data_IF_179075652199
#
_entry.id   IF_179075652199
#
_cell.length_a   1.000
_cell.length_b   1.000
_cell.length_c   1.000
_cell.angle_alpha   90.00
_cell.angle_beta   90.00
_cell.angle_gamma   90.00
#
_symmetry.space_group_name_H-M   'P 1'
#
loop_
_entity.id
_entity.type
_entity.pdbx_description
1 polymer ?
#
# COMPACT_ATOMS: atom_id res chain seq x y z
N UNK A 1 -12.87 8.55 20.08
CA UNK A 1 -13.17 10.14 19.62
C UNK A 1 -11.86 11.16 19.68
N UNK A 2 -11.57 11.03 18.92
CA UNK A 2 -9.92 12.41 19.40
C UNK A 2 -10.48 13.56 18.06
N UNK A 3 -10.24 14.04 18.21
CA UNK A 3 -10.97 15.33 17.51
C UNK A 3 -9.51 15.60 16.19
N UNK A 4 -10.48 15.68 14.85
CA UNK A 4 -10.00 16.21 13.90
C UNK A 4 -9.99 18.15 14.07
N UNK A 5 -8.47 18.00 13.98
CA UNK A 5 -7.73 19.77 13.87
C UNK A 5 -7.81 20.10 12.51
N UNK A 6 -8.27 21.00 11.55
CA UNK A 6 -7.98 21.22 10.26
C UNK A 6 -6.15 21.88 10.23
N UNK A 7 -5.71 21.10 9.80
CA UNK A 7 -4.24 22.47 9.56
C UNK A 7 -4.42 22.48 8.11
N UNK A 8 -4.74 23.58 7.87
CA UNK A 8 -4.51 24.47 6.67
C UNK A 8 -3.37 24.46 5.88
N UNK A 9 -2.72 23.59 4.50
CA UNK A 9 -1.73 24.14 3.45
C UNK A 9 -0.45 23.71 3.85
N UNK A 10 -0.36 22.23 4.31
CA UNK A 10 1.09 21.92 3.91
C UNK A 10 0.76 20.51 3.11
N UNK A 11 1.48 19.91 2.40
CA UNK A 11 1.15 17.72 2.29
C UNK A 11 1.91 17.32 3.26
N UNK A 12 1.01 16.25 3.64
CA UNK A 12 0.84 15.87 5.38
C UNK A 12 2.67 15.11 4.72
N UNK A 13 2.85 14.35 6.09
CA UNK A 13 4.61 13.31 5.32
C UNK A 13 3.21 12.04 5.43
N UNK A 14 4.35 11.14 4.79
CA UNK A 14 4.11 9.93 4.24
C UNK A 14 3.94 8.74 5.13
N UNK A 15 3.50 8.94 6.23
CA UNK A 15 2.84 8.08 7.70
C UNK A 15 1.59 8.82 8.21
N UNK A 16 0.91 9.59 7.88
CA UNK A 16 -0.30 10.77 7.99
C UNK A 16 -1.27 9.78 7.16
N UNK A 17 -0.49 9.35 6.24
CA UNK A 17 -1.56 8.13 5.27
C UNK A 17 -2.24 6.79 5.70
N UNK A 18 -1.26 6.72 7.40
CA UNK A 18 -1.41 4.92 7.81
C UNK A 18 -3.45 5.15 8.45
N UNK A 19 -3.71 6.67 8.76
CA UNK A 19 -4.70 6.91 9.52
C UNK A 19 -5.89 6.63 9.12
N UNK A 20 -6.33 6.44 7.32
CA UNK A 20 -7.51 6.63 6.86
C UNK A 20 -7.71 4.94 5.88
N UNK A 21 -8.62 4.86 6.22
CA UNK A 21 -9.42 3.62 6.06
C UNK A 21 -9.06 2.89 4.58
N UNK A 22 -8.27 3.05 3.70
CA UNK A 22 -8.29 2.40 2.01
C UNK A 22 -6.89 1.58 1.85
N UNK A 23 -6.90 -0.16 2.20
CA UNK A 23 -5.68 -0.09 2.38
C UNK A 23 -5.51 -1.17 0.94
N UNK A 24 -3.96 -1.61 0.72
CA UNK A 24 -4.03 -2.08 -0.26
C UNK A 24 -2.78 -2.95 -0.10
N UNK A 25 -2.22 -3.88 -1.07
CA UNK A 25 -0.95 -4.54 -0.62
C UNK A 25 -0.21 -4.95 -1.55
N UNK A 26 0.95 -4.41 -1.32
CA UNK A 26 2.56 -4.66 -1.53
C UNK A 26 2.95 -5.74 -1.02
N UNK A 27 3.80 -6.95 -2.06
CA UNK A 27 4.07 -8.17 -1.39
C UNK A 27 5.55 -8.29 -1.99
N UNK A 28 6.16 -9.24 -0.75
CA UNK A 28 7.72 -9.46 -1.03
C UNK A 28 7.60 -10.89 -0.85
N UNK A 29 8.85 -11.29 -1.91
CA UNK A 29 9.21 -12.59 -1.90
C UNK A 29 9.47 -13.79 -0.43
N UNK A 30 9.52 -14.81 -0.36
CA UNK A 30 9.70 -15.66 0.63
C UNK A 30 9.36 -17.16 0.31
N UNK A 31 9.90 -18.19 0.39
CA UNK A 31 9.63 -19.91 -0.13
C UNK A 31 8.70 -20.48 0.90
N UNK A 32 8.48 -21.79 -0.07
CA UNK A 32 6.85 -22.32 0.25
C UNK A 32 6.11 -22.25 1.40
N UNK A 33 5.49 -22.41 1.74
CA UNK A 33 4.43 -23.19 2.69
C UNK A 33 2.87 -23.66 2.47
N UNK A 34 1.93 -24.42 3.01
CA UNK A 34 0.86 -24.74 2.52
C UNK A 34 -0.20 -23.50 3.09
N UNK A 35 -1.28 -24.04 2.47
CA UNK A 35 -2.72 -23.20 2.73
C UNK A 35 -3.55 -23.03 3.32
N UNK A 36 -3.82 -22.30 4.36
CA UNK A 36 -4.82 -22.86 5.33
C UNK A 36 -6.44 -23.08 4.89
N UNK A 37 -7.15 -23.80 5.53
CA UNK A 37 -8.38 -24.19 5.14
C UNK A 37 -9.26 -23.37 6.03
N UNK A 38 -10.19 -22.05 5.05
CA UNK A 38 -11.35 -22.00 5.48
C UNK A 38 -12.77 -22.83 5.39
N UNK A 39 -13.31 -23.17 6.13
CA UNK A 39 -14.94 -23.68 6.26
C UNK A 39 -15.49 -22.93 7.30
N UNK A 40 -17.03 -22.68 6.18
CA UNK A 40 -17.80 -22.21 7.31
C UNK A 40 -18.50 -20.89 7.30
N UNK A 41 -18.79 -20.06 6.80
CA UNK A 41 -19.96 -18.96 7.19
C UNK A 41 -20.68 -18.90 5.60
N UNK A 42 -21.98 -19.43 5.77
CA UNK A 42 -23.16 -19.23 5.17
C UNK A 42 -24.20 -17.88 4.91
N UNK A 43 -23.85 -17.08 3.73
CA UNK A 43 -24.18 -16.07 3.54
C UNK A 43 -25.16 -15.87 2.67
N UNK A 44 -26.89 -16.21 2.87
CA UNK A 44 -27.69 -16.36 2.19
C UNK A 44 -27.96 -14.59 1.76
N UNK A 45 -27.23 -14.51 0.30
CA UNK A 45 -27.67 -13.13 -0.06
C UNK A 45 -27.29 -13.45 -2.08
N UNK A 46 -28.24 -13.06 -2.61
CA UNK A 46 -28.53 -13.52 -4.06
C UNK A 46 -27.49 -13.28 -5.01
N UNK A 47 -26.68 -13.74 -6.02
CA UNK A 47 -25.75 -13.81 -6.57
C UNK A 47 -25.58 -12.39 -7.71
N UNK A 48 -24.49 -11.31 -7.72
CA UNK A 48 -24.95 -10.29 -8.34
C UNK A 48 -25.15 -10.74 -9.71
N UNK A 49 -26.07 -9.72 -10.50
CA UNK A 49 -26.53 -9.83 -11.89
C UNK A 49 -25.09 -10.41 -13.31
N UNK A 50 -23.95 -9.94 -12.70
CA UNK A 50 -22.69 -10.51 -13.21
C UNK A 50 -22.40 -11.60 -12.86
N UNK A 51 -21.80 -13.17 -13.11
CA UNK A 51 -21.11 -13.88 -12.55
C UNK A 51 -19.65 -13.76 -12.69
N UNK A 52 -18.77 -14.42 -11.56
CA UNK A 52 -17.49 -14.29 -11.58
C UNK A 52 -16.66 -14.58 -12.29
N UNK A 53 -17.50 -15.94 -12.93
CA UNK A 53 -16.97 -16.60 -14.09
C UNK A 53 -16.79 -15.50 -15.47
N UNK A 54 -17.85 -14.93 -15.85
CA UNK A 54 -18.04 -14.05 -17.06
C UNK A 54 -16.93 -13.16 -17.03
N UNK A 55 -16.76 -12.70 -15.54
CA UNK A 55 -16.00 -11.47 -15.41
C UNK A 55 -14.26 -11.82 -15.78
N UNK A 56 -13.87 -13.27 -14.70
CA UNK A 56 -12.75 -13.97 -15.15
C UNK A 56 -12.29 -13.97 -16.57
N UNK A 57 -13.04 -14.51 -17.66
CA UNK A 57 -12.61 -14.79 -18.99
C UNK A 57 -12.48 -13.59 -19.56
N UNK A 58 -12.86 -12.63 -19.34
CA UNK A 58 -12.73 -11.30 -19.55
C UNK A 58 -11.46 -10.41 -19.36
N UNK A 59 -11.94 -10.53 -18.11
CA UNK A 59 -9.95 -10.01 -17.00
C UNK A 59 -8.71 -10.76 -17.17
N UNK A 60 -9.14 -12.12 -17.78
CA UNK A 60 -8.22 -13.28 -17.85
C UNK A 60 -7.42 -12.66 -19.04
N UNK A 61 -8.07 -12.21 -19.95
CA UNK A 61 -7.49 -11.82 -21.09
C UNK A 61 -6.33 -10.06 -20.67
N UNK A 62 -6.55 -9.81 -20.30
CA UNK A 62 -6.12 -8.25 -19.21
C UNK A 62 -4.70 -8.14 -19.17
N UNK A 63 -3.92 -7.56 -19.60
CA UNK A 63 -2.45 -7.26 -19.38
C UNK A 63 -2.65 -6.87 -18.16
N UNK A 64 -2.09 -7.12 -17.14
CA UNK A 64 -1.67 -6.45 -15.66
C UNK A 64 -0.46 -5.60 -15.74
N UNK A 65 -0.03 -4.53 -15.28
CA UNK A 65 1.39 -4.13 -15.04
C UNK A 65 1.55 -4.93 -13.35
N UNK A 66 3.11 -5.13 -14.03
CA UNK A 66 3.06 -6.55 -12.60
C UNK A 66 4.97 -6.15 -12.82
N UNK A 67 5.89 -7.09 -12.19
CA UNK A 67 7.12 -7.29 -11.63
C UNK A 67 7.68 -6.65 -10.96
N UNK A 68 8.71 -7.13 -10.44
CA UNK A 68 8.80 -6.51 -8.80
C UNK A 68 10.88 -6.03 -9.46
N UNK A 69 10.85 -5.17 -7.92
CA UNK A 69 11.89 -4.33 -8.16
C UNK A 69 12.98 -5.08 -7.13
N UNK A 70 13.95 -4.75 -7.04
CA UNK A 70 15.24 -5.38 -6.41
C UNK A 70 15.59 -4.10 -5.52
N UNK A 71 15.30 -3.90 -4.14
CA UNK A 71 16.24 -3.28 -3.49
C UNK A 71 17.67 -3.39 -2.65
N UNK A 72 18.42 -3.21 -3.04
CA UNK A 72 20.17 -3.71 -2.29
C UNK A 72 20.15 -3.79 -0.87
N UNK A 73 20.73 -4.46 -0.26
CA UNK A 73 21.18 -4.60 1.33
C UNK A 73 21.84 -2.88 1.61
N UNK A 74 21.71 -2.67 2.64
CA UNK A 74 22.34 -1.55 3.13
C UNK A 74 21.45 -0.49 4.43
N UNK A 75 22.15 0.17 5.00
CA UNK A 75 21.54 1.12 5.79
C UNK A 75 20.54 2.46 5.03
N UNK A 76 19.88 2.78 5.91
CA UNK A 76 18.94 4.27 5.06
C UNK A 76 18.57 5.08 6.20
N UNK A 77 18.10 5.95 6.30
CA UNK A 77 17.57 7.24 7.56
C UNK A 77 15.84 6.64 7.34
N UNK A 78 15.18 5.97 8.45
CA UNK A 78 14.05 5.96 8.42
C UNK A 78 13.42 6.51 9.48
N UNK A 79 12.62 7.15 9.18
CA UNK A 79 11.98 8.30 9.97
C UNK A 79 12.03 9.01 9.19
N UNK A 80 11.40 10.64 10.70
CA UNK A 80 11.52 11.57 9.69
C UNK A 80 12.48 13.07 11.02
N UNK A 81 12.99 13.65 10.20
CA UNK A 81 13.72 14.68 10.52
C UNK A 81 12.72 15.82 11.06
N UNK A 82 12.04 16.42 11.98
CA UNK A 82 11.22 17.51 12.29
C UNK A 82 11.48 19.01 11.47
N UNK A 83 12.81 19.21 11.73
CA UNK A 83 13.74 20.54 10.82
C UNK A 83 13.57 19.84 9.60
N UNK A 84 13.68 18.93 8.77
CA UNK A 84 13.27 19.09 7.22
C UNK A 84 11.54 19.10 6.78
N UNK A 85 11.07 17.70 7.62
CA UNK A 85 10.21 17.62 7.08
C UNK A 85 8.81 18.14 8.66
N UNK A 86 8.48 19.29 8.18
CA UNK A 86 7.59 20.15 9.36
C UNK A 86 6.00 19.67 9.43
N UNK A 87 5.99 18.75 8.81
CA UNK A 87 4.52 17.68 8.79
C UNK A 87 4.76 15.81 9.60
N UNK A 88 5.94 16.11 10.11
CA UNK A 88 6.45 15.01 10.91
C UNK A 88 6.08 14.55 11.93
N UNK A 89 4.96 13.25 11.83
CA UNK A 89 4.40 13.16 13.24
C UNK A 89 5.57 12.49 14.06
N UNK A 90 5.16 12.84 15.53
CA UNK A 90 5.46 12.35 17.00
C UNK A 90 6.24 10.55 16.84
N UNK A 91 5.22 10.01 16.20
CA UNK A 91 5.30 8.94 15.69
C UNK A 91 6.16 8.08 14.56
N UNK A 92 6.61 9.18 14.18
CA UNK A 92 7.73 8.81 12.74
C UNK A 92 9.15 9.42 13.21
N UNK A 93 9.03 9.41 14.55
CA UNK A 93 10.70 10.55 14.96
C UNK A 93 11.08 9.41 16.58
N UNK A 94 12.59 9.32 16.42
CA UNK A 94 13.25 10.04 15.86
C UNK A 94 13.87 9.86 14.06
N UNK A 95 14.33 10.53 13.36
CA UNK A 95 14.59 9.82 12.04
C UNK A 95 16.25 8.84 12.88
N UNK A 96 16.28 7.75 12.36
CA UNK A 96 17.45 7.04 12.29
C UNK A 96 18.26 6.19 11.66
N UNK A 97 19.29 5.40 11.81
CA UNK A 97 19.69 4.50 10.43
C UNK A 97 18.72 2.88 11.10
N UNK A 98 18.68 2.55 10.19
CA UNK A 98 18.25 1.05 9.87
C UNK A 98 19.39 0.39 8.70
N UNK A 99 19.73 -0.77 9.09
CA UNK A 99 20.07 -1.44 8.20
C UNK A 99 18.90 -2.92 7.33
N UNK A 100 18.95 -3.30 6.32
CA UNK A 100 17.84 -3.53 5.66
C UNK A 100 18.25 -4.52 5.02
N UNK A 101 18.33 -5.99 4.90
CA UNK A 101 19.09 -6.88 4.18
C UNK A 101 17.85 -6.82 2.24
N UNK A 102 18.90 -7.64 1.54
CA UNK A 102 18.29 -7.45 -0.26
C UNK A 102 16.76 -7.90 -0.07
N UNK A 103 15.74 -6.66 -0.36
CA UNK A 103 14.91 -7.95 -1.11
C UNK A 103 14.19 -7.21 -2.14
N UNK A 104 13.16 -8.54 -2.26
CA UNK A 104 12.34 -7.72 -3.64
C UNK A 104 11.10 -7.34 -3.57
N UNK A 105 10.48 -6.00 -3.52
CA UNK A 105 9.36 -5.39 -3.79
C UNK A 105 8.42 -5.90 -5.33
N UNK A 106 7.27 -5.42 -4.84
CA UNK A 106 6.15 -5.51 -6.78
C UNK A 106 6.17 -3.69 -6.76
N UNK A 107 6.38 -3.44 -7.88
CA UNK A 107 6.29 -2.23 -8.11
C UNK A 107 5.05 -1.19 -8.52
N UNK A 108 3.99 -2.04 -7.94
CA UNK A 108 2.81 -1.35 -8.37
C UNK A 108 1.83 -2.00 -6.92
N UNK A 109 1.47 -1.43 -6.66
CA UNK A 109 -0.36 -1.60 -5.82
C UNK A 109 -0.67 -2.91 -6.42
N UNK A 110 -1.22 -3.83 -5.49
CA UNK A 110 -2.33 -4.91 -5.98
C UNK A 110 -3.61 -4.45 -6.71
N UNK A 111 -3.68 -4.64 -8.13
CA UNK A 111 -4.79 -3.88 -8.71
C UNK A 111 -5.80 -4.72 -8.41
N UNK A 112 -7.42 -4.78 -8.60
CA UNK A 112 -8.42 -5.13 -8.39
C UNK A 112 -8.49 -6.33 -9.49
N UNK A 113 -7.92 -6.48 -10.21
CA UNK A 113 -7.93 -8.01 -11.35
C UNK A 113 -7.12 -8.69 -10.52
N UNK A 114 -5.68 -8.13 -10.46
CA UNK A 114 -5.10 -9.25 -9.65
C UNK A 114 -5.53 -9.64 -8.64
N UNK A 115 -6.67 -9.11 -7.22
CA UNK A 115 -6.95 -9.38 -6.55
C UNK A 115 -8.34 -10.20 -7.07
N UNK A 116 -8.80 -10.27 -7.87
CA UNK A 116 -9.77 -11.07 -8.19
C UNK A 116 -9.61 -12.47 -8.70
N UNK A 117 -8.12 -12.53 -9.23
CA UNK A 117 -7.47 -13.83 -9.63
C UNK A 117 -6.92 -14.87 -8.25
N UNK A 118 -7.35 -13.75 -7.34
CA UNK A 118 -6.96 -14.52 -6.03
C UNK A 118 -8.14 -14.99 -5.49
N UNK A 119 -9.59 -14.30 -5.45
CA UNK A 119 -10.85 -14.59 -5.22
C UNK A 119 -11.01 -15.52 -6.07
N UNK A 120 -10.89 -15.97 -7.09
CA UNK A 120 -11.43 -16.80 -7.89
C UNK A 120 -10.47 -18.44 -7.79
N UNK A 121 -9.64 -18.01 -7.12
CA UNK A 121 -8.56 -18.97 -7.26
C UNK A 121 -8.40 -19.79 -5.85
N UNK A 122 -9.21 -19.10 -5.13
CA UNK A 122 -9.51 -19.65 -3.74
C UNK A 122 -10.74 -20.31 -3.12
N UNK A 123 -11.52 -19.32 -3.91
CA UNK A 123 -13.09 -19.20 -3.44
C UNK A 123 -13.02 -18.39 -1.80
N UNK A 124 -12.04 -17.70 -1.38
CA UNK A 124 -12.22 -16.78 -0.43
C UNK A 124 -13.34 -15.51 -0.68
N UNK A 125 -14.40 -14.94 0.07
CA UNK A 125 -14.79 -14.06 0.31
C UNK A 125 -15.01 -13.00 -0.79
N UNK A 126 -15.72 -12.76 -1.44
CA UNK A 126 -15.29 -11.16 -1.94
C UNK A 126 -15.17 -9.68 -0.80
N UNK A 127 -14.20 -9.23 -1.18
CA UNK A 127 -14.09 -8.15 -0.36
C UNK A 127 -15.43 -7.02 -0.50
N UNK A 128 -15.52 -6.26 0.74
CA UNK A 128 -16.39 -5.94 1.41
C UNK A 128 -17.30 -4.84 0.27
N UNK A 129 -16.36 -3.91 0.00
CA UNK A 129 -16.21 -3.06 -0.89
C UNK A 129 -16.77 -3.55 -2.42
N UNK A 130 -16.52 -4.88 -2.65
CA UNK A 130 -16.94 -5.36 -4.15
C UNK A 130 -18.46 -5.88 -4.14
N UNK A 131 -19.06 -6.26 -2.61
CA UNK A 131 -20.09 -6.74 -2.18
C UNK A 131 -21.55 -6.13 -2.37
N UNK A 132 -20.79 -4.64 -1.96
CA UNK A 132 -21.74 -3.54 -1.80
C UNK A 132 -21.78 -2.57 -3.48
N UNK A 133 -20.72 -2.61 -4.23
CA UNK A 133 -20.38 -1.93 -5.61
C UNK A 133 -19.87 -3.04 -6.23
N UNK A 134 -20.67 -3.58 -7.75
CA UNK A 134 -20.76 -3.76 -8.82
C UNK A 134 -18.92 -3.38 -9.18
N UNK A 135 -18.19 -4.54 -9.65
CA UNK A 135 -17.14 -4.58 -9.63
C UNK A 135 -16.64 -3.61 -11.12
N UNK A 136 -16.42 -2.96 -11.26
CA UNK A 136 -16.53 -1.93 -12.76
C UNK A 136 -15.43 -2.33 -13.38
N UNK A 137 -15.14 -2.42 -14.93
CA UNK A 137 -14.26 -3.12 -15.48
C UNK A 137 -13.19 -1.65 -15.48
N UNK A 138 -13.89 -0.52 -15.69
CA UNK A 138 -12.87 0.66 -15.52
C UNK A 138 -12.13 0.70 -14.47
N UNK A 139 -12.71 -0.18 -13.43
CA UNK A 139 -11.33 -0.31 -11.69
C UNK A 139 -10.58 -0.87 -11.90
N UNK A 140 -10.51 -2.07 -12.99
CA UNK A 140 -9.71 -3.22 -13.09
C UNK A 140 -8.48 -3.04 -12.47
N UNK A 141 -7.62 -1.92 -13.11
CA UNK A 141 -6.30 -1.56 -12.78
C UNK A 141 -6.75 -0.61 -11.72
N UNK A 142 -7.65 0.09 -10.90
CA UNK A 142 -7.17 0.42 -9.82
C UNK A 142 -6.43 -0.32 -8.57
N UNK A 143 -6.19 0.19 -7.53
CA UNK A 143 -5.89 -0.51 -6.45
C UNK A 143 -6.94 -1.25 -5.69
N UNK A 144 -6.95 -2.72 -5.24
CA UNK A 144 -7.87 -3.15 -4.37
C UNK A 144 -7.59 -2.27 -3.06
N UNK A 145 -9.10 -2.16 -2.50
CA UNK A 145 -9.69 -1.45 -1.22
C UNK A 145 -10.26 -2.11 -0.34
N UNK A 146 -10.64 -1.81 0.83
CA UNK A 146 -11.18 -2.47 2.09
C UNK A 146 -11.07 -3.67 2.18
N UNK A 147 -9.27 -4.10 2.04
CA UNK A 147 -9.22 -5.37 2.36
C UNK A 147 -8.23 -5.23 3.88
N UNK A 148 -8.80 -6.44 4.64
CA UNK A 148 -8.02 -6.12 5.75
C UNK A 148 -6.77 -6.77 6.10
N UNK A 149 -5.78 -6.39 6.74
CA UNK A 149 -4.10 -7.06 7.47
C UNK A 149 -4.42 -8.76 6.58
N UNK A 150 -5.43 -9.53 7.79
CA UNK A 150 -5.48 -10.60 7.35
C UNK A 150 -5.69 -11.41 5.83
N UNK A 151 -6.40 -10.64 5.25
CA UNK A 151 -6.73 -10.60 3.66
C UNK A 151 -5.72 -10.40 2.71
N UNK A 152 -5.30 -9.12 3.32
CA UNK A 152 -3.75 -8.36 2.38
C UNK A 152 -2.82 -9.77 2.67
N UNK A 153 -2.27 -10.13 3.84
CA UNK A 153 -1.43 -11.30 4.09
C UNK A 153 -2.08 -12.62 3.25
N UNK A 154 -3.41 -12.80 3.34
CA UNK A 154 -3.51 -14.26 2.31
C UNK A 154 -3.25 -14.45 0.41
N UNK A 155 -3.74 -12.96 0.82
CA UNK A 155 -3.74 -12.73 -0.86
C UNK A 155 -1.35 -12.61 -0.84
N UNK A 156 -1.14 -12.22 -0.53
CA UNK A 156 0.60 -12.26 -0.42
C UNK A 156 1.33 -13.88 -0.49
N UNK A 157 0.66 -14.80 0.48
CA UNK A 157 0.86 -15.60 0.43
C UNK A 157 0.46 -16.31 -0.48
N UNK A 158 -0.58 -16.69 -1.13
CA UNK A 158 -1.24 -17.06 -2.13
C UNK A 158 -0.44 -16.50 -3.19
N UNK A 159 0.46 -15.80 -3.70
CA UNK A 159 0.96 -15.31 -4.98
C UNK A 159 2.65 -15.70 -4.30
N UNK A 160 2.81 -16.48 -3.56
CA UNK A 160 4.06 -16.80 -3.51
C UNK A 160 5.48 -15.61 -2.35
N UNK A 161 4.41 -15.11 -1.74
CA UNK A 161 4.98 -13.54 -1.35
C UNK A 161 4.77 -13.24 0.09
N UNK A 162 4.73 -12.49 0.66
CA UNK A 162 4.65 -11.64 2.00
C UNK A 162 4.45 -10.20 1.90
N UNK A 163 3.78 -10.04 3.04
CA UNK A 163 3.70 -8.07 3.17
C UNK A 163 5.22 -7.92 3.97
N UNK A 164 5.47 -6.40 3.11
CA UNK A 164 6.95 -6.55 3.55
C UNK A 164 6.69 -5.46 4.70
N UNK A 165 8.03 -5.78 5.34
CA UNK A 165 8.06 -5.00 6.60
C UNK A 165 8.49 -3.57 6.90
N UNK A 166 7.80 -2.74 7.47
CA UNK A 166 7.65 -1.08 7.63
C UNK A 166 8.82 -0.37 7.19
N UNK A 167 9.87 -1.09 7.48
CA UNK A 167 11.39 -0.38 7.15
C UNK A 167 11.46 -1.15 5.39
N UNK A 168 11.39 -2.05 5.40
CA UNK A 168 11.68 -2.50 3.72
C UNK A 168 10.48 -1.25 2.69
N UNK A 169 9.02 -1.50 3.23
CA UNK A 169 8.67 -0.38 2.55
C UNK A 169 8.75 0.84 2.73
N UNK A 170 9.26 1.36 3.43
CA UNK A 170 10.28 2.90 4.07
C UNK A 170 11.21 3.15 3.04
N UNK A 171 12.38 2.17 3.40
CA UNK A 171 13.05 2.10 2.16
C UNK A 171 13.09 2.25 0.70
N UNK A 172 12.04 0.76 0.21
CA UNK A 172 11.56 1.23 -1.06
C UNK A 172 10.95 2.18 -1.46
N UNK A 173 10.44 3.00 -0.59
CA UNK A 173 10.04 4.32 -1.37
C UNK A 173 10.75 5.58 -1.41
N UNK A 174 11.67 5.71 0.05
CA UNK A 174 12.68 7.00 0.30
C UNK A 174 14.10 6.71 -0.25
N UNK A 175 14.39 5.66 -0.65
CA UNK A 175 15.27 5.49 -0.99
C UNK A 175 16.73 5.20 0.42
N UNK A 176 17.68 6.00 -0.10
CA UNK A 176 18.88 5.83 1.04
C UNK A 176 19.58 7.35 1.44
N UNK A 177 19.34 8.49 0.62
CA UNK A 177 19.58 9.74 1.40
C UNK A 177 18.63 10.33 1.74
N UNK A 178 17.82 9.82 2.88
CA UNK A 178 16.60 10.74 4.01
C UNK A 178 15.65 12.23 3.01
N UNK A 179 15.09 11.51 2.06
CA UNK A 179 14.43 12.27 1.60
C UNK A 179 13.07 12.53 1.53
N UNK A 180 12.38 13.16 1.75
CA UNK A 180 11.20 13.51 2.09
C UNK A 180 9.90 12.60 1.63
N UNK A 181 10.09 12.93 0.32
CA UNK A 181 9.00 11.85 -1.17
C UNK A 181 9.77 10.50 -1.70
N UNK A 182 9.10 10.07 -2.54
CA UNK A 182 9.80 8.57 -3.17
C UNK A 182 10.27 10.01 -4.07
N UNK A 183 10.47 10.77 -4.62
CA UNK A 183 10.40 12.07 -6.05
C UNK A 183 11.79 12.57 -5.50
N UNK A 184 11.84 12.84 -4.00
CA UNK A 184 12.70 14.25 -3.57
C UNK A 184 12.73 15.19 -2.56
N UNK A 185 12.25 15.79 -2.34
CA UNK A 185 11.98 16.96 -1.26
C UNK A 185 11.63 18.17 -2.14
N UNK A 186 10.90 17.77 -2.80
CA UNK A 186 9.70 18.95 -3.87
C UNK A 186 8.25 18.78 -3.27
N UNK A 187 7.81 19.47 -2.81
CA UNK A 187 6.53 19.42 -2.80
C UNK A 187 5.40 18.32 -4.07
N UNK A 188 4.53 17.47 -3.20
CA UNK A 188 4.12 17.31 -3.85
C UNK A 188 2.78 18.03 -5.13
N UNK A 189 2.84 17.09 -6.29
CA UNK A 189 2.23 18.07 -7.22
C UNK A 189 1.56 17.15 -7.91
N UNK A 190 0.16 17.53 -8.82
CA UNK A 190 -0.88 16.70 -9.56
C UNK A 190 -0.06 15.81 -10.87
N UNK A 191 1.13 15.61 -11.25
CA UNK A 191 2.10 14.81 -11.59
C UNK A 191 2.94 14.02 -11.25
N UNK A 192 3.11 14.06 -9.89
CA UNK A 192 3.55 13.22 -9.06
C UNK A 192 3.52 12.06 -8.10
N UNK A 193 1.50 12.64 -7.65
CA UNK A 193 1.21 11.62 -6.57
C UNK A 193 -0.32 12.02 -6.88
N UNK A 194 -0.91 11.03 -6.50
CA UNK A 194 -2.79 11.22 -5.95
C UNK A 194 -2.93 11.37 -4.86
N UNK A 195 -2.96 12.87 -4.67
CA UNK A 195 -3.16 13.25 -3.28
C UNK A 195 -4.05 14.68 -3.45
N UNK A 196 -5.26 14.45 -2.13
CA UNK A 196 -5.70 15.79 -2.04
C UNK A 196 -4.87 17.43 -1.61
N UNK A 197 -4.88 18.55 -2.85
CA UNK A 197 -4.23 19.29 -3.35
C UNK A 197 -4.76 20.25 -2.35
N UNK A 198 -4.40 21.57 -1.87
CA UNK A 198 -5.14 22.62 -1.00
C UNK A 198 -5.21 23.47 -2.53
N UNK A 199 -6.65 23.58 -2.13
CA UNK A 199 -7.23 24.77 -3.57
C UNK A 199 -7.96 24.03 -4.32
N UNK A 200 -7.72 22.61 -4.39
CA UNK A 200 -8.61 21.81 -5.98
C UNK A 200 -10.47 22.26 -5.51
N UNK A 201 -10.84 22.75 -6.92
CA UNK A 201 -12.21 23.20 -6.64
C UNK A 201 -13.30 22.75 -6.95
N UNK A 202 -12.46 20.97 -6.80
CA UNK A 202 -13.97 19.53 -7.34
C UNK A 202 -14.31 19.09 -5.83
N UNK A 203 -14.36 20.10 -4.59
CA UNK A 203 -14.92 19.40 -3.27
C UNK A 203 -14.30 18.26 -2.47
N UNK A 204 -13.70 18.23 -3.80
CA UNK A 204 -13.55 16.07 -2.89
C UNK A 204 -12.08 16.07 -1.93
N UNK A 205 -12.76 15.60 -0.99
CA UNK A 205 -12.52 15.29 0.34
C UNK A 205 -10.81 14.42 -0.14
N UNK A 206 -11.55 13.79 -0.49
CA UNK A 206 -10.25 12.49 -1.26
C UNK A 206 -10.20 12.58 -3.07
N UNK A 207 -9.06 12.73 -3.84
CA UNK A 207 -9.41 12.66 -4.90
C UNK A 207 -9.64 10.65 -5.54
N UNK A 208 -10.36 10.94 -6.50
CA UNK A 208 -10.99 9.11 -6.99
C UNK A 208 -9.45 8.58 -6.66
N UNK A 209 -9.49 7.14 -7.31
CA UNK A 209 -8.27 6.39 -7.30
C UNK A 209 -8.11 6.55 -8.90
N UNK A 210 -6.56 6.39 -8.49
CA UNK A 210 -6.16 6.06 -9.94
C UNK A 210 -5.40 4.86 -10.17
N UNK A 211 -5.11 4.46 -11.26
CA UNK A 211 -4.63 2.84 -12.20
C UNK A 211 -3.46 3.33 -11.16
N UNK A 212 -2.96 2.03 -10.73
CA UNK A 212 -1.64 1.90 -10.05
C UNK A 212 -0.29 2.06 -10.91
N UNK A 213 -0.42 1.93 -12.00
CA UNK A 213 0.53 2.45 -13.09
C UNK A 213 0.23 3.82 -13.48
N UNK A 214 -0.08 4.62 -12.91
CA UNK A 214 -0.06 6.53 -13.05
C UNK A 214 0.96 6.91 -12.22
N UNK A 215 1.12 8.10 -12.52
CA UNK A 215 2.14 8.76 -12.06
C UNK A 215 3.74 8.38 -11.81
N UNK A 216 4.01 8.38 -13.22
CA UNK A 216 5.67 7.55 -13.14
C UNK A 216 6.94 9.12 -12.86
N UNK A 217 6.22 9.75 -12.52
CA UNK A 217 7.16 11.09 -11.94
C UNK A 217 7.11 10.76 -10.67
N UNK A 218 6.44 10.60 -10.00
CA UNK A 218 6.11 9.98 -8.50
C UNK A 218 6.78 8.75 -8.10
N UNK A 219 7.56 7.72 -9.15
CA UNK A 219 8.27 6.99 -8.71
C UNK A 219 9.07 6.86 -8.10
N UNK A 220 9.75 5.52 -6.98
CA UNK A 220 10.78 5.76 -5.71
C UNK A 220 12.11 5.77 -6.44
N UNK A 221 13.30 6.08 -5.78
CA UNK A 221 14.71 5.24 -6.47
C UNK A 221 14.72 4.04 -6.68
N UNK A 222 13.79 3.47 -6.82
CA UNK A 222 13.67 1.97 -7.14
C UNK A 222 12.68 1.43 -8.39
N UNK A 223 12.20 2.77 -8.76
CA UNK A 223 10.84 2.51 -9.67
C UNK A 223 9.14 2.12 -8.92
N UNK A 224 9.43 2.35 -7.54
CA UNK A 224 7.59 1.23 -7.04
C UNK A 224 7.08 2.42 -7.15
N UNK A 225 5.81 1.88 -7.78
CA UNK A 225 4.81 3.48 -8.09
C UNK A 225 3.97 3.59 -6.85
N UNK A 226 3.61 4.57 -6.71
CA UNK A 226 2.57 5.09 -5.94
C UNK A 226 2.72 4.84 -3.97
N UNK A 227 4.29 5.15 -3.67
CA UNK A 227 4.72 5.17 -2.06
C UNK A 227 4.15 5.91 -1.86
N UNK A 228 3.88 7.57 -1.93
CA UNK A 228 2.97 8.68 -1.89
C UNK A 228 1.66 8.65 -2.28
N UNK A 229 0.72 8.96 -1.89
CA UNK A 229 -0.81 8.95 -2.29
C UNK A 229 -1.59 7.71 -2.56
N UNK A 230 -2.77 7.52 -3.34
CA UNK A 230 -3.58 6.65 -3.88
C UNK A 230 -4.20 6.04 -3.15
N UNK A 231 -3.29 4.87 -2.08
CA UNK A 231 -4.30 4.60 -1.01
C UNK A 231 -3.18 4.62 -0.18
N UNK A 232 -3.44 3.72 1.09
CA UNK A 232 -2.98 3.18 2.06
C UNK A 232 -2.10 1.73 1.84
N UNK A 233 -1.10 1.41 2.64
CA UNK A 233 -0.65 -0.21 2.33
C UNK A 233 -0.36 -0.39 3.93
N UNK A 234 -0.89 -1.54 3.50
CA UNK A 234 -0.29 -2.67 5.06
C UNK A 234 0.92 -3.13 4.94
N UNK A 235 1.73 -2.66 6.00
CA UNK A 235 2.73 -3.67 6.54
C UNK A 235 2.76 -4.76 7.09
N UNK A 236 3.74 -5.69 7.47
CA UNK A 236 3.77 -6.73 8.26
C UNK A 236 3.37 -6.57 9.55
N UNK A 237 4.03 -5.24 9.80
CA UNK A 237 4.48 -4.35 11.78
C UNK A 237 3.13 -4.29 11.65
N UNK A 238 3.25 -4.45 13.59
CA UNK A 238 1.96 -3.79 14.14
C UNK A 238 2.63 -2.34 14.44
N UNK A 239 1.82 -1.63 14.74
CA UNK A 239 2.01 -0.55 15.14
C UNK A 239 2.20 -0.14 16.31
N UNK A 240 3.19 0.52 16.78
CA UNK A 240 3.87 1.03 17.55
C UNK A 240 4.07 2.97 17.61
N UNK A 241 3.41 3.36 18.11
CA UNK A 241 4.19 5.24 18.41
C UNK A 241 5.45 5.55 19.01
N UNK A 242 6.04 4.44 19.94
CA UNK A 242 7.24 4.22 20.73
C UNK A 242 8.11 4.00 20.12
N UNK A 243 8.14 2.48 18.50
CA UNK A 243 8.68 1.51 18.36
C UNK A 243 10.31 2.24 17.87
N UNK A 244 10.29 3.41 17.00
CA UNK A 244 11.44 4.27 16.46
C UNK A 244 12.52 4.31 17.53
N UNK A 245 11.79 4.74 18.56
CA UNK A 245 12.88 5.67 19.47
C UNK A 245 13.62 3.66 20.51
N UNK A 246 13.19 2.72 20.16
CA UNK A 246 13.52 1.45 20.84
C UNK A 246 13.91 0.17 20.05
N UNK A 247 13.60 0.58 18.58
CA UNK A 247 13.14 -0.85 17.41
C UNK A 247 14.96 -1.25 17.48
N UNK A 248 14.81 -1.89 16.58
CA UNK A 248 16.40 -2.60 16.28
C UNK A 248 16.68 -2.06 14.92
N UNK A 249 17.79 -1.62 14.91
CA UNK A 249 18.51 -0.96 13.87
C UNK A 249 18.79 -2.23 12.45
N UNK A 250 18.71 -3.48 12.48
CA UNK A 250 18.96 -4.35 11.86
C UNK A 250 17.47 -5.31 11.45
N UNK A 251 17.32 -5.09 10.55
CA UNK A 251 16.12 -6.06 9.68
C UNK A 251 14.70 -5.95 10.47
N UNK A 252 14.22 -4.33 11.38
CA UNK A 252 13.74 -4.49 12.29
C UNK A 252 12.11 -5.39 11.97
N UNK A 253 11.23 -6.02 12.45
CA UNK A 253 10.25 -6.79 12.40
C UNK A 253 8.86 -5.90 12.95
N UNK A 254 9.37 -4.73 13.54
CA UNK A 254 8.05 -4.33 14.17
C UNK A 254 8.12 -4.87 15.64
N UNK A 255 7.13 -3.80 16.27
CA UNK A 255 6.71 -4.84 17.90
C UNK A 255 6.32 -6.03 18.05
N UNK A 256 6.34 -7.06 19.14
CA UNK A 256 6.17 -8.15 19.05
C UNK A 256 4.52 -8.15 20.01
#
# INVERSE_FOLDING_TARGET
MVGLRQVEGQARSLVDLKQYSWIVVLCSLLGLMAAPAWADHESSKQPPLWTPQDEAERLGAMEVPGGMTLVPAGSFLMGSDPRKDRAAGPQEQPQHQVYVDTFTIDRFEVSNVAYLRFVLGTGVPWPKFWRENPFPEKAALHPVINVSWYEADAFCRWAGKRLPTEAEWEKAARGVDGRIFPWGNEPAGWIKSNIAHPGSKRGFKYPPLANINRYDKGTSPYGVYQMAGNVSEWVSDWFDPEYYRRGQDKNPLGPK
#
